data_IF_039840437600
#
_entry.id   IF_039840437600
#
_cell.length_a   1.000
_cell.length_b   1.000
_cell.length_c   1.000
_cell.angle_alpha   90.00
_cell.angle_beta   90.00
_cell.angle_gamma   90.00
#
_symmetry.space_group_name_H-M   'P 1'
#
loop_
_entity.id
_entity.type
_entity.pdbx_description
1 polymer ?
#
# COMPACT_ATOMS: atom_id res chain seq x y z
N UNK A 1 -5.21 -16.57 1.51
CA UNK A 1 -3.94 -17.89 1.03
C UNK A 1 -3.76 -17.48 -0.65
N UNK A 2 -4.92 -17.49 -1.44
CA UNK A 2 -5.21 -17.49 -3.04
C UNK A 2 -4.76 -16.53 -3.44
N UNK A 3 -4.21 -15.12 -2.56
CA UNK A 3 -3.64 -13.71 -3.14
C UNK A 3 -2.17 -14.34 -3.02
N UNK A 4 -1.97 -15.07 -2.29
CA UNK A 4 0.13 -15.05 -1.67
C UNK A 4 0.27 -16.24 -2.08
N UNK A 5 -0.25 -16.98 -2.69
CA UNK A 5 0.17 -18.04 -3.86
C UNK A 5 0.06 -17.83 -5.35
N UNK A 6 -0.92 -17.37 -5.49
CA UNK A 6 -0.56 -15.93 -7.32
C UNK A 6 0.09 -15.56 -7.11
N UNK A 7 0.91 -14.51 -5.93
CA UNK A 7 1.76 -13.46 -6.48
C UNK A 7 3.38 -14.45 -6.22
N UNK A 8 3.24 -15.63 -5.47
CA UNK A 8 4.43 -16.67 -5.11
C UNK A 8 4.39 -17.33 -6.72
N UNK A 9 3.85 -17.88 -7.21
CA UNK A 9 3.89 -18.79 -8.52
C UNK A 9 4.11 -17.91 -9.58
N UNK A 10 3.82 -16.41 -9.72
CA UNK A 10 4.30 -15.39 -10.22
C UNK A 10 5.78 -15.28 -10.71
N UNK A 11 6.03 -14.72 -9.08
CA UNK A 11 7.20 -14.66 -8.59
C UNK A 11 7.96 -16.01 -9.25
N UNK A 12 7.67 -16.91 -8.99
CA UNK A 12 8.83 -18.03 -9.08
C UNK A 12 8.71 -18.47 -10.14
N UNK A 13 7.49 -18.09 -11.81
CA UNK A 13 7.85 -18.77 -12.93
C UNK A 13 8.09 -17.44 -14.02
N UNK A 14 8.72 -16.50 -12.93
CA UNK A 14 9.08 -15.27 -13.70
C UNK A 14 10.00 -15.70 -14.64
N UNK A 15 9.90 -15.69 -16.27
CA UNK A 15 11.49 -15.29 -17.30
C UNK A 15 10.98 -14.15 -17.20
N UNK A 16 12.82 -13.75 -16.75
CA UNK A 16 13.34 -12.33 -17.28
C UNK A 16 12.93 -12.00 -19.12
N UNK A 17 12.50 -10.84 -19.22
CA UNK A 17 12.55 -10.34 -20.50
C UNK A 17 13.54 -9.19 -20.53
N UNK A 18 14.00 -8.46 -21.69
CA UNK A 18 14.69 -7.02 -21.14
C UNK A 18 14.35 -6.45 -21.98
N UNK A 19 14.68 -5.12 -21.30
CA UNK A 19 13.96 -4.10 -22.19
C UNK A 19 15.00 -2.94 -22.00
N UNK A 20 15.08 -1.66 -22.56
CA UNK A 20 16.01 -0.64 -22.87
C UNK A 20 16.28 0.45 -22.67
N UNK A 21 16.97 1.68 -21.80
CA UNK A 21 17.00 2.53 -21.43
C UNK A 21 17.67 3.47 -22.42
N UNK A 22 17.53 4.78 -22.09
CA UNK A 22 18.56 5.50 -23.41
C UNK A 22 17.93 7.15 -22.59
N UNK A 23 19.38 7.38 -22.19
CA UNK A 23 19.70 8.37 -21.55
C UNK A 23 20.78 9.69 -22.14
N UNK A 24 20.99 10.49 -22.10
CA UNK A 24 21.58 11.02 -22.82
C UNK A 24 22.43 12.72 -22.04
N UNK A 25 24.32 12.30 -22.08
CA UNK A 25 24.60 13.37 -21.31
C UNK A 25 25.08 15.05 -22.02
N UNK A 26 24.43 15.48 -21.65
CA UNK A 26 24.18 17.12 -22.01
C UNK A 26 25.09 18.30 -21.92
N UNK A 27 25.76 18.86 -22.57
CA UNK A 27 26.57 20.05 -22.55
C UNK A 27 25.93 21.23 -23.10
N UNK A 28 25.92 22.41 -21.79
CA UNK A 28 25.64 24.04 -22.08
C UNK A 28 26.56 24.37 -21.67
N UNK A 29 27.11 25.10 -22.20
CA UNK A 29 28.05 25.68 -21.59
C UNK A 29 29.05 24.84 -20.45
N UNK A 30 29.23 25.47 -19.39
CA UNK A 30 29.50 25.01 -17.82
C UNK A 30 28.10 24.33 -17.19
N UNK A 31 27.37 23.65 -18.12
CA UNK A 31 25.86 23.49 -17.36
C UNK A 31 26.60 22.04 -17.87
N UNK A 32 25.97 20.75 -16.88
CA UNK A 32 26.20 19.39 -17.91
C UNK A 32 24.57 19.19 -16.91
N UNK A 33 24.23 17.83 -17.53
CA UNK A 33 22.42 17.88 -17.73
C UNK A 33 22.47 16.48 -18.16
N UNK A 34 21.84 15.27 -17.25
CA UNK A 34 21.20 13.94 -17.85
C UNK A 34 20.09 13.71 -17.98
N UNK A 35 19.38 13.37 -19.31
CA UNK A 35 18.05 13.66 -19.93
C UNK A 35 17.60 11.86 -19.35
N UNK A 36 16.85 11.12 -19.67
CA UNK A 36 16.08 10.36 -20.57
C UNK A 36 15.36 10.45 -21.83
N UNK A 37 15.83 9.58 -22.61
CA UNK A 37 14.52 9.65 -23.26
C UNK A 37 12.91 9.48 -23.34
N UNK A 38 12.42 10.36 -23.64
CA UNK A 38 11.09 10.57 -23.94
C UNK A 38 10.42 9.60 -25.04
N UNK A 39 10.19 8.80 -24.84
CA UNK A 39 9.99 7.24 -25.84
C UNK A 39 8.43 7.63 -26.81
N UNK A 40 8.90 7.43 -28.14
CA UNK A 40 7.71 7.62 -28.84
C UNK A 40 6.58 6.62 -29.16
N UNK A 41 5.40 7.01 -29.19
CA UNK A 41 4.29 5.72 -28.78
C UNK A 41 4.62 4.86 -30.07
N UNK A 42 5.07 5.03 -30.82
CA UNK A 42 5.24 4.18 -32.31
C UNK A 42 6.52 3.20 -31.68
N UNK A 43 6.99 3.40 -31.04
CA UNK A 43 8.34 2.72 -30.60
C UNK A 43 7.92 1.06 -30.06
N UNK A 44 8.75 0.27 -30.58
CA UNK A 44 8.83 -0.95 -29.85
C UNK A 44 8.59 -1.01 -28.58
N UNK A 45 7.43 -1.04 -27.92
CA UNK A 45 7.39 -0.75 -26.05
C UNK A 45 6.89 -2.22 -25.61
N UNK A 46 6.92 -2.54 -24.41
CA UNK A 46 6.03 -3.49 -24.03
C UNK A 46 4.48 -2.55 -22.96
N UNK A 47 4.28 -3.57 -21.87
CA UNK A 47 2.99 -3.16 -21.40
C UNK A 47 2.93 -1.71 -20.29
N UNK A 48 4.45 -1.78 -19.97
CA UNK A 48 5.13 -0.84 -19.39
C UNK A 48 5.64 0.38 -19.92
N UNK A 49 5.43 0.42 -21.41
CA UNK A 49 5.85 1.75 -22.12
C UNK A 49 7.23 1.32 -22.06
N UNK A 50 8.16 0.34 -21.63
CA UNK A 50 9.54 0.60 -22.21
C UNK A 50 9.67 -0.40 -23.36
N UNK A 51 11.57 0.59 -23.76
CA UNK A 51 11.69 -0.26 -25.50
C UNK A 51 12.32 -1.93 -25.31
N UNK A 52 11.44 -2.49 -25.91
CA UNK A 52 11.38 -3.69 -26.34
C UNK A 52 12.97 -4.28 -27.18
N UNK A 53 12.98 -3.66 -28.16
CA UNK A 53 13.80 -3.68 -29.05
C UNK A 53 15.57 -2.65 -28.81
N UNK A 54 16.61 -3.43 -29.47
CA UNK A 54 17.81 -3.02 -29.16
C UNK A 54 18.53 -2.50 -30.71
N UNK A 55 17.75 -2.50 -31.13
CA UNK A 55 18.37 -2.16 -32.40
C UNK A 55 17.74 -0.43 -32.68
N UNK A 56 16.42 -0.18 -31.85
CA UNK A 56 15.82 0.89 -32.13
C UNK A 56 16.16 2.17 -31.10
N UNK A 57 16.30 1.11 -29.81
CA UNK A 57 17.51 1.75 -28.90
C UNK A 57 18.81 2.72 -29.42
N UNK A 58 19.78 1.69 -30.00
CA UNK A 58 20.72 1.49 -30.56
C UNK A 58 20.42 2.86 -32.05
N UNK A 59 19.79 2.50 -32.60
CA UNK A 59 19.72 3.78 -33.55
C UNK A 59 19.23 5.53 -33.08
N UNK A 60 18.41 5.19 -32.18
CA UNK A 60 18.16 6.86 -31.03
C UNK A 60 19.73 7.06 -30.57
N UNK A 61 20.34 6.06 -30.05
CA UNK A 61 21.65 6.49 -29.54
C UNK A 61 22.82 6.78 -30.61
N UNK A 62 22.22 6.91 -31.92
CA UNK A 62 23.71 6.58 -32.68
C UNK A 62 23.18 8.28 -33.37
N UNK A 63 21.49 8.43 -33.43
CA UNK A 63 21.42 9.75 -34.05
C UNK A 63 21.39 10.80 -33.71
N UNK A 64 21.79 10.42 -32.18
CA UNK A 64 21.94 11.74 -31.30
C UNK A 64 23.21 11.92 -30.39
N UNK A 65 23.94 11.40 -30.47
CA UNK A 65 25.32 11.29 -29.80
C UNK A 65 26.49 12.29 -31.00
N UNK A 66 27.28 13.37 -30.06
CA UNK A 66 27.88 14.27 -30.57
C UNK A 66 26.69 15.71 -31.23
N UNK A 67 25.64 15.09 -31.64
CA UNK A 67 24.58 16.19 -32.24
C UNK A 67 24.37 17.77 -31.30
N UNK A 68 24.02 18.72 -31.91
CA UNK A 68 23.62 19.90 -31.69
C UNK A 68 22.27 18.93 -30.31
N UNK A 69 22.35 19.72 -29.07
CA UNK A 69 20.95 19.72 -28.34
C UNK A 69 20.90 21.06 -28.36
N UNK A 70 19.10 21.22 -27.89
CA UNK A 70 18.84 22.56 -27.15
C UNK A 70 17.95 22.46 -26.53
N UNK A 71 17.38 23.59 -25.58
CA UNK A 71 16.64 23.18 -24.88
C UNK A 71 15.03 24.08 -24.96
N UNK A 72 14.15 22.92 -25.19
CA UNK A 72 12.91 23.04 -25.39
C UNK A 72 11.76 23.80 -24.96
N UNK A 73 11.87 23.31 -23.55
CA UNK A 73 11.36 23.66 -22.38
C UNK A 73 12.32 23.85 -21.62
N UNK A 74 12.06 24.90 -20.46
CA UNK A 74 12.38 24.55 -18.91
C UNK A 74 11.19 25.16 -18.05
N UNK A 75 11.29 24.92 -16.63
CA UNK A 75 10.19 24.91 -16.08
C UNK A 75 10.89 24.94 -14.91
N UNK A 76 10.65 25.72 -13.62
CA UNK A 76 11.33 25.56 -12.24
C UNK A 76 9.60 25.99 -11.75
N UNK A 77 8.82 25.22 -10.85
CA UNK A 77 7.77 24.99 -9.93
C UNK A 77 8.35 25.28 -8.96
N UNK A 78 7.27 25.67 -7.61
CA UNK A 78 7.46 25.70 -6.28
C UNK A 78 6.19 24.93 -6.20
N UNK A 79 6.64 23.90 -5.29
CA UNK A 79 5.54 22.96 -5.43
C UNK A 79 5.62 22.60 -3.50
N UNK A 80 4.33 21.61 -3.15
CA UNK A 80 4.30 21.34 -1.63
C UNK A 80 3.43 19.93 -1.55
N UNK A 81 3.52 19.18 -0.37
CA UNK A 81 3.77 17.63 -0.12
C UNK A 81 2.97 18.35 1.05
N UNK A 82 1.30 18.03 1.23
CA UNK A 82 0.41 18.12 2.75
C UNK A 82 1.19 17.30 3.62
N UNK A 83 1.41 17.64 4.75
CA UNK A 83 0.94 16.33 6.03
C UNK A 83 0.56 14.89 5.47
N UNK A 84 0.81 13.81 5.50
CA UNK A 84 0.07 12.52 5.96
C UNK A 84 -0.98 12.41 6.77
N UNK A 85 -1.70 11.60 6.18
CA UNK A 85 -2.83 11.83 7.10
C UNK A 85 -3.08 11.42 8.22
N UNK A 86 -3.76 11.39 9.55
CA UNK A 86 -3.87 10.84 10.83
C UNK A 86 -3.99 9.64 10.25
N UNK A 87 -3.65 8.25 11.81
CA UNK A 87 -3.81 7.05 10.66
C UNK A 87 -5.35 6.91 10.97
N UNK A 88 -5.70 5.66 9.59
CA UNK A 88 -6.97 4.83 10.11
C UNK A 88 -6.09 3.38 10.52
N UNK A 89 -6.77 2.24 10.89
CA UNK A 89 -5.90 1.33 11.99
C UNK A 89 -5.60 0.60 10.86
N UNK A 90 -5.41 0.39 9.54
CA UNK A 90 -4.62 -0.32 8.66
C UNK A 90 -3.51 0.29 8.14
N UNK A 91 -3.48 1.87 8.23
CA UNK A 91 -2.73 2.49 8.12
C UNK A 91 -1.59 2.29 8.88
N UNK A 92 -1.77 2.31 10.31
CA UNK A 92 -1.12 2.21 11.36
C UNK A 92 -0.57 1.02 11.23
N UNK A 93 -1.12 -0.33 11.00
CA UNK A 93 -0.43 -1.49 10.76
C UNK A 93 0.44 -2.11 10.52
N UNK A 94 0.58 -0.78 8.96
CA UNK A 94 1.39 -1.22 7.53
C UNK A 94 2.37 -0.31 8.15
N UNK A 95 2.05 1.16 8.78
CA UNK A 95 3.06 1.43 9.37
C UNK A 95 4.02 1.01 10.40
N UNK A 96 3.55 0.44 11.19
CA UNK A 96 4.33 -0.57 12.79
C UNK A 96 4.46 -1.74 11.55
N UNK A 97 4.12 -2.53 11.07
CA UNK A 97 4.99 -3.60 10.08
C UNK A 97 6.11 -3.19 9.13
N UNK A 98 6.49 -2.42 8.48
CA UNK A 98 7.29 -1.50 8.10
C UNK A 98 8.38 -1.10 9.00
N UNK A 99 8.44 -0.16 9.74
CA UNK A 99 8.69 0.09 10.31
C UNK A 99 9.76 0.15 11.93
N UNK A 100 8.60 -1.21 12.66
CA UNK A 100 8.92 -1.69 13.64
C UNK A 100 8.79 -3.36 13.72
N UNK A 101 8.29 -3.73 12.38
CA UNK A 101 8.21 -5.50 11.91
C UNK A 101 7.21 -5.81 13.46
N UNK A 102 6.27 -5.12 13.84
CA UNK A 102 4.97 -5.89 14.37
C UNK A 102 4.16 -5.66 14.08
N UNK A 103 3.57 -6.78 13.59
CA UNK A 103 2.59 -7.64 13.10
C UNK A 103 1.11 -6.63 13.40
N UNK A 104 0.27 -6.68 11.95
CA UNK A 104 -1.23 -6.16 12.04
C UNK A 104 -1.56 -6.78 13.33
N UNK A 105 -2.17 -8.01 14.11
CA UNK A 105 -2.78 -8.63 15.46
C UNK A 105 -2.55 -7.79 16.23
N UNK A 106 -0.92 -7.67 16.68
CA UNK A 106 -0.37 -7.36 18.02
C UNK A 106 -0.08 -5.72 17.95
N UNK A 107 -0.48 -4.90 16.62
CA UNK A 107 -0.50 -3.87 16.23
C UNK A 107 -2.12 -3.28 17.12
N UNK A 108 -3.15 -4.03 16.73
CA UNK A 108 -4.64 -4.19 16.91
C UNK A 108 -4.16 -4.13 18.58
N UNK A 109 -4.27 -5.25 19.41
CA UNK A 109 -3.50 -5.01 20.44
C UNK A 109 -3.11 -4.84 21.67
N UNK A 110 -2.18 -3.66 21.04
CA UNK A 110 -1.40 -2.23 21.77
C UNK A 110 -2.17 -1.52 21.45
N UNK A 111 -3.31 -1.27 20.92
CA UNK A 111 -4.00 0.24 20.27
C UNK A 111 -4.91 -0.38 21.14
N UNK A 112 -5.36 -1.28 21.34
CA UNK A 112 -6.70 -1.81 22.65
C UNK A 112 -6.15 -1.47 23.73
N UNK A 113 -4.72 -1.70 24.56
CA UNK A 113 -4.34 -1.65 25.09
C UNK A 113 -4.27 0.14 26.14
N UNK A 114 -3.53 1.07 24.59
CA UNK A 114 -3.49 2.36 24.96
C UNK A 114 -4.71 2.82 25.22
N UNK A 115 -6.01 2.19 24.62
CA UNK A 115 -7.19 2.98 24.45
C UNK A 115 -7.93 2.86 25.97
N UNK A 116 -8.12 1.19 26.16
CA UNK A 116 -9.20 0.76 27.14
C UNK A 116 -8.06 0.78 28.51
N UNK A 117 -6.83 0.70 28.54
CA UNK A 117 -5.62 1.08 29.87
C UNK A 117 -5.54 2.00 30.07
N UNK A 118 -5.07 2.69 28.73
CA UNK A 118 -4.38 4.22 29.37
C UNK A 118 -5.48 5.42 29.09
N UNK A 119 -6.55 5.05 28.48
CA UNK A 119 -6.82 6.18 27.63
C UNK A 119 -6.53 7.06 26.68
N UNK A 120 -5.34 6.96 26.20
CA UNK A 120 -4.32 7.61 25.35
C UNK A 120 -4.72 7.59 24.45
N UNK A 121 -5.33 7.21 23.56
CA UNK A 121 -6.18 7.48 21.94
C UNK A 121 -7.12 7.22 21.42
N UNK A 122 -7.61 7.74 20.56
CA UNK A 122 -9.41 7.39 20.27
C UNK A 122 -9.51 6.15 19.94
N UNK A 123 -11.02 5.47 19.19
CA UNK A 123 -11.17 4.48 19.11
C UNK A 123 -10.72 3.74 17.86
N UNK A 124 -9.73 2.66 18.54
CA UNK A 124 -8.58 2.34 17.46
C UNK A 124 -9.07 1.34 16.76
N UNK A 125 -10.17 0.98 16.22
CA UNK A 125 -10.12 0.13 14.75
C UNK A 125 -10.82 1.27 14.32
N UNK A 126 -10.94 2.50 13.70
CA UNK A 126 -11.20 3.36 12.75
C UNK A 126 -10.67 2.89 11.06
N UNK A 127 -11.79 3.20 10.38
CA UNK A 127 -11.57 3.29 8.81
C UNK A 127 -11.15 4.36 8.31
N UNK A 128 -11.43 5.58 9.39
CA UNK A 128 -11.57 6.63 8.65
C UNK A 128 -9.95 7.49 8.95
N UNK A 129 -9.39 8.21 7.74
CA UNK A 129 -7.86 9.43 8.36
C UNK A 129 -8.04 10.77 8.16
N UNK A 130 -9.45 11.22 8.49
CA UNK A 130 -9.69 12.47 8.86
C UNK A 130 -10.43 12.54 10.19
N UNK A 131 -10.84 13.94 10.53
CA UNK A 131 -10.64 14.55 11.79
C UNK A 131 -11.98 15.70 11.64
N UNK A 132 -12.96 15.88 13.36
CA UNK A 132 -14.49 16.84 12.65
C UNK A 132 -13.24 18.00 12.99
N UNK A 133 -14.42 18.96 12.75
CA UNK A 133 -14.35 20.72 13.21
C UNK A 133 -14.17 20.56 14.70
N UNK A 134 -15.09 19.68 15.44
CA UNK A 134 -14.86 19.79 17.18
C UNK A 134 -13.06 19.52 17.31
N UNK A 135 -12.80 18.08 16.97
CA UNK A 135 -11.65 17.92 17.06
C UNK A 135 -10.56 18.59 17.00
N UNK A 136 -10.83 19.74 15.66
CA UNK A 136 -9.94 20.92 15.75
C UNK A 136 -9.76 21.67 16.74
N UNK A 137 -11.11 22.35 17.15
CA UNK A 137 -11.10 23.46 18.17
C UNK A 137 -10.51 22.48 19.81
N UNK A 138 -10.55 21.19 19.80
CA UNK A 138 -9.75 20.48 20.91
C UNK A 138 -8.29 20.36 20.81
N UNK A 139 -7.94 20.74 19.83
CA UNK A 139 -6.67 20.39 19.02
C UNK A 139 -5.39 21.43 20.49
N UNK A 140 -5.57 22.50 20.35
CA UNK A 140 -4.63 23.38 21.50
C UNK A 140 -4.22 22.55 22.69
N UNK A 141 -5.14 22.57 23.82
CA UNK A 141 -5.31 21.36 24.95
C UNK A 141 -4.55 20.23 24.29
N UNK A 142 -4.95 19.43 23.99
CA UNK A 142 -4.20 18.16 23.40
C UNK A 142 -2.66 18.10 22.88
N UNK A 143 -2.07 19.31 22.13
CA UNK A 143 -0.93 19.39 21.68
C UNK A 143 -0.30 19.92 22.93
N UNK A 144 -0.75 20.84 24.11
CA UNK A 144 -0.21 21.15 24.82
C UNK A 144 0.17 19.93 25.98
N UNK A 145 -0.72 19.31 26.51
CA UNK A 145 -0.52 18.02 27.23
C UNK A 145 0.43 17.20 26.69
N UNK A 146 0.60 16.82 25.20
CA UNK A 146 1.33 15.62 24.54
C UNK A 146 2.84 16.69 25.02
N UNK A 147 2.92 18.12 24.29
CA UNK A 147 4.13 18.90 24.55
C UNK A 147 4.76 18.79 26.05
N UNK A 148 3.71 18.47 27.20
CA UNK A 148 4.43 18.16 28.38
C UNK A 148 5.02 16.63 28.76
N UNK A 149 4.04 15.74 28.47
CA UNK A 149 4.43 14.68 28.11
C UNK A 149 5.11 13.92 27.59
N UNK A 150 6.00 14.62 26.63
CA UNK A 150 7.04 14.12 25.87
C UNK A 150 8.19 15.30 25.32
N UNK A 151 8.72 15.41 26.36
CA UNK A 151 9.90 15.89 26.22
C UNK A 151 11.03 15.61 25.01
N UNK A 152 11.27 14.85 24.70
CA UNK A 152 12.09 13.70 23.56
C UNK A 152 11.44 14.29 22.28
N UNK A 153 10.48 14.63 22.24
CA UNK A 153 9.72 15.45 20.79
C UNK A 153 9.89 16.97 21.09
N UNK A 154 10.39 18.04 21.43
CA UNK A 154 10.32 19.24 22.02
C UNK A 154 10.73 19.88 20.70
N UNK A 155 11.54 19.30 20.05
CA UNK A 155 11.97 20.24 18.77
C UNK A 155 10.86 20.28 17.88
N UNK A 156 9.83 18.91 17.84
CA UNK A 156 8.77 18.99 17.03
C UNK A 156 7.50 19.95 17.35
N UNK A 157 7.24 19.91 18.57
CA UNK A 157 6.74 20.98 19.16
C UNK A 157 6.70 22.17 19.19
N UNK A 158 8.39 22.63 18.63
CA UNK A 158 8.55 24.46 18.79
C UNK A 158 8.08 24.55 17.45
N UNK A 159 7.82 23.87 16.56
CA UNK A 159 7.65 24.24 15.25
C UNK A 159 5.52 23.92 14.97
N UNK A 160 5.25 23.68 16.01
CA UNK A 160 3.45 23.33 16.02
C UNK A 160 2.86 24.69 15.89
N UNK A 161 2.14 25.20 14.88
CA UNK A 161 1.00 26.17 14.77
C UNK A 161 -0.75 25.01 15.08
N UNK A 162 -0.76 25.69 16.29
CA UNK A 162 -2.62 24.81 16.43
C UNK A 162 -3.62 25.90 16.13
N UNK A 163 -3.21 27.00 15.42
CA UNK A 163 -4.35 27.76 14.53
C UNK A 163 -4.18 27.05 12.64
N UNK A 164 -3.17 26.26 12.68
CA UNK A 164 -3.34 25.43 11.08
C UNK A 164 -3.70 24.41 11.15
N UNK A 165 -5.05 24.43 10.52
CA UNK A 165 -6.07 23.57 9.54
C UNK A 165 -5.62 23.11 8.49
N UNK A 166 -4.80 21.88 8.94
CA UNK A 166 -4.59 20.72 7.40
C UNK A 166 -6.02 20.29 7.06
N UNK A 167 -5.71 19.56 5.83
CA UNK A 167 -6.76 18.64 4.98
C UNK A 167 -6.94 17.79 5.86
N UNK A 168 -6.57 17.09 6.94
CA UNK A 168 -7.20 16.26 8.02
C UNK A 168 -8.63 16.90 8.56
N UNK A 169 -8.55 17.76 8.60
CA UNK A 169 -10.02 18.07 9.51
C UNK A 169 -10.94 18.57 8.28
N UNK A 170 -11.76 17.77 7.69
CA UNK A 170 -12.98 17.26 7.00
C UNK A 170 -14.15 16.95 7.28
N UNK A 171 -15.14 17.29 8.33
CA UNK A 171 -16.25 16.87 8.67
C UNK A 171 -17.10 16.25 7.13
N UNK A 172 -17.03 16.41 5.89
CA UNK A 172 -17.45 16.04 4.79
C UNK A 172 -16.87 14.56 4.35
N UNK A 173 -15.70 13.80 5.31
CA UNK A 173 -15.10 12.92 4.97
C UNK A 173 -14.86 11.64 5.83
N UNK A 174 -15.56 12.36 7.03
CA UNK A 174 -15.47 11.65 8.50
C UNK A 174 -16.46 10.31 8.20
N UNK A 175 -16.40 9.52 8.67
CA UNK A 175 -17.33 8.37 8.42
C UNK A 175 -18.32 7.90 9.47
N UNK A 176 -18.72 7.46 10.41
CA UNK A 176 -19.18 6.67 11.51
C UNK A 176 -17.41 6.94 12.53
N UNK A 177 -16.55 7.09 12.28
CA UNK A 177 -15.61 7.19 13.11
C UNK A 177 -14.70 8.08 12.48
N UNK A 178 -13.83 8.89 13.54
CA UNK A 178 -12.68 9.34 13.18
C UNK A 178 -11.39 8.82 12.72
N UNK A 179 -10.64 9.40 12.91
CA UNK A 179 -8.90 8.83 12.91
C UNK A 179 -8.28 8.62 14.15
N UNK A 180 -7.59 7.18 14.42
CA UNK A 180 -6.86 7.48 15.74
C UNK A 180 -6.22 8.53 15.54
N UNK A 181 -6.47 9.75 17.51
CA UNK A 181 -5.48 10.06 17.40
C UNK A 181 -5.05 10.12 18.60
N UNK A 182 -4.06 10.81 19.38
CA UNK A 182 -4.25 10.79 21.23
C UNK A 182 -5.30 11.47 21.58
N UNK A 183 -4.77 11.56 22.79
CA UNK A 183 -6.38 12.19 24.27
C UNK A 183 -5.75 13.11 24.50
N UNK A 184 -6.93 14.15 24.93
CA UNK A 184 -6.26 14.71 25.99
C UNK A 184 -6.46 14.75 27.57
N UNK A 185 -5.46 13.77 27.59
CA UNK A 185 -5.51 12.73 28.70
C UNK A 185 -3.69 12.70 29.20
N UNK A 186 -3.55 13.02 30.13
CA UNK A 186 -2.04 12.88 30.75
C UNK A 186 -2.06 11.34 31.54
N UNK A 187 -0.62 10.93 30.38
CA UNK A 187 -0.19 9.56 30.38
C UNK A 187 1.56 9.82 30.70
N UNK A 188 1.13 8.81 31.76
CA UNK A 188 2.87 8.13 31.98
C UNK A 188 3.64 7.74 31.23
N UNK A 189 4.27 8.18 30.00
CA UNK A 189 5.20 7.28 28.80
C UNK A 189 6.28 6.42 29.47
N UNK A 190 6.51 6.48 30.71
CA UNK A 190 7.64 5.60 31.38
C UNK A 190 6.43 4.39 31.68
N UNK A 191 5.36 4.19 31.50
CA UNK A 191 4.94 3.17 32.19
C UNK A 191 4.24 2.10 30.83
N UNK A 192 4.56 2.43 29.95
CA UNK A 192 4.31 2.10 28.51
C UNK A 192 5.97 0.83 28.19
N UNK A 193 5.00 -0.17 27.59
CA UNK A 193 6.10 -1.27 27.12
C UNK A 193 6.67 -0.25 25.60
N UNK A 194 7.60 -1.34 25.10
CA UNK A 194 8.50 -0.60 24.16
C UNK A 194 7.52 -0.48 23.09
N UNK A 195 6.83 -1.42 23.14
CA UNK A 195 5.96 -1.38 21.67
C UNK A 195 4.70 -1.14 21.88
N UNK A 196 4.06 -0.54 22.83
CA UNK A 196 3.03 0.45 23.20
C UNK A 196 3.48 2.13 22.94
N UNK A 197 5.33 2.33 23.55
CA UNK A 197 5.31 3.39 23.24
C UNK A 197 5.86 4.01 21.98
N UNK A 198 6.15 2.70 20.86
CA UNK A 198 6.56 2.89 19.57
C UNK A 198 4.74 2.93 18.91
N UNK A 199 3.91 2.45 19.46
CA UNK A 199 2.51 2.52 18.19
C UNK A 199 2.08 3.90 18.84
N UNK A 200 1.82 4.71 20.20
CA UNK A 200 1.30 5.84 20.73
C UNK A 200 2.27 6.90 20.15
N UNK A 201 3.97 6.68 19.99
CA UNK A 201 4.53 7.59 19.36
C UNK A 201 4.22 7.74 17.83
N UNK A 202 3.78 7.02 16.90
CA UNK A 202 3.62 6.71 15.75
C UNK A 202 2.39 7.43 15.67
N UNK A 203 1.13 7.60 16.50
CA UNK A 203 0.01 8.28 16.26
C UNK A 203 0.25 9.61 17.06
N UNK A 204 0.86 9.89 17.68
CA UNK A 204 1.34 11.21 18.00
C UNK A 204 1.63 12.08 17.34
N UNK A 205 3.07 11.18 16.43
CA UNK A 205 3.80 12.50 15.79
C UNK A 205 3.11 12.34 14.16
N UNK A 206 1.94 11.01 13.83
CA UNK A 206 1.09 11.56 12.76
C UNK A 206 0.20 12.55 13.22
N UNK A 207 -0.17 13.09 13.82
CA UNK A 207 -1.73 14.01 14.52
C UNK A 207 -0.95 15.30 14.69
N UNK A 208 0.54 15.15 15.39
CA UNK A 208 1.32 16.74 15.50
C UNK A 208 1.59 17.31 14.41
N UNK A 209 1.65 16.24 13.07
CA UNK A 209 2.31 16.77 11.77
C UNK A 209 0.94 17.32 11.14
N UNK A 210 -0.46 17.34 11.69
CA UNK A 210 -1.31 18.51 10.94
C UNK A 210 -0.79 19.48 11.54
N UNK A 211 -0.20 20.04 12.19
CA UNK A 211 -0.41 21.63 12.91
C UNK A 211 1.61 21.64 12.18
N UNK A 212 2.06 21.29 11.52
CA UNK A 212 3.44 21.31 11.45
C UNK A 212 3.35 21.88 9.43
N UNK A 213 4.38 22.86 9.00
CA UNK A 213 4.53 23.21 8.06
C UNK A 213 4.18 22.17 7.06
N UNK A 214 4.09 22.48 5.83
CA UNK A 214 4.40 21.62 4.37
C UNK A 214 5.55 21.42 4.04
N UNK A 215 5.77 20.48 3.45
CA UNK A 215 7.18 20.44 2.73
C UNK A 215 6.89 21.21 1.79
N UNK A 216 7.75 22.27 1.80
CA UNK A 216 7.90 23.25 -0.11
C UNK A 216 9.26 22.47 -0.59
N UNK A 217 8.99 22.60 -2.02
CA UNK A 217 10.32 22.03 -2.47
C UNK A 217 10.22 22.74 -3.90
N UNK A 218 10.74 23.45 -4.74
CA UNK A 218 11.35 23.60 -6.15
C UNK A 218 11.41 22.14 -7.09
N UNK A 219 10.88 22.52 -8.23
CA UNK A 219 10.91 20.96 -9.01
C UNK A 219 11.33 21.48 -10.32
N UNK A 220 12.29 21.28 -11.11
CA UNK A 220 12.62 22.08 -11.87
C UNK A 220 12.67 20.73 -13.30
N UNK A 221 12.08 20.71 -14.42
CA UNK A 221 12.27 19.91 -15.54
C UNK A 221 12.36 20.96 -16.65
N UNK A 222 12.76 19.93 -17.22
CA UNK A 222 13.99 20.36 -18.56
C UNK A 222 14.03 19.82 -19.57
N UNK A 223 13.48 19.69 -20.59
CA UNK A 223 13.82 19.15 -21.77
C UNK A 223 14.64 19.67 -22.95
N UNK A 224 14.59 19.17 -23.60
CA UNK A 224 15.95 18.70 -25.26
C UNK A 224 15.54 18.15 -26.00
N UNK A 225 15.69 18.86 -27.05
CA UNK A 225 15.70 18.89 -28.26
C UNK A 225 16.81 18.31 -28.91
N UNK A 226 17.44 16.72 -29.38
CA UNK A 226 18.56 15.93 -30.06
C UNK A 226 17.68 15.66 -31.07
N UNK A 227 18.67 15.99 -32.71
CA UNK A 227 18.26 15.56 -33.93
C UNK A 227 16.65 14.69 -33.89
N UNK A 228 15.69 15.61 -33.28
CA UNK A 228 14.28 15.17 -33.35
C UNK A 228 13.96 14.09 -31.95
N UNK A 229 14.86 13.90 -31.32
CA UNK A 229 14.24 13.14 -29.80
C UNK A 229 14.48 14.42 -29.16
N UNK A 230 13.38 13.82 -28.21
CA UNK A 230 13.39 14.46 -26.70
C UNK A 230 14.27 13.80 -25.67
N UNK A 231 14.80 14.63 -24.74
CA UNK A 231 15.21 13.93 -23.45
C UNK A 231 14.67 14.85 -22.45
N UNK A 232 14.48 14.25 -21.42
CA UNK A 232 14.12 14.99 -19.80
C UNK A 232 14.94 14.70 -19.09
N UNK A 233 14.53 16.01 -18.51
CA UNK A 233 15.52 15.55 -16.70
C UNK A 233 14.83 16.28 -15.91
N UNK A 234 14.86 16.15 -14.93
CA UNK A 234 13.79 16.29 -13.49
C UNK A 234 15.10 16.64 -12.34
N UNK A 235 15.17 17.31 -11.68
CA UNK A 235 15.94 17.65 -10.15
C UNK A 235 14.69 18.43 -9.02
N UNK A 236 14.90 18.23 -7.99
CA UNK A 236 13.88 18.85 -6.82
C UNK A 236 15.12 19.23 -5.79
N UNK A 237 14.52 20.54 -5.43
CA UNK A 237 15.45 20.83 -4.10
C UNK A 237 14.30 21.07 -3.12
N UNK A 238 14.95 20.83 -1.53
CA UNK A 238 13.73 21.36 -0.47
C UNK A 238 14.00 22.71 -0.39
N UNK A 239 12.68 23.56 -0.39
CA UNK A 239 13.22 25.08 0.57
C UNK A 239 12.70 24.83 1.67
N UNK A 240 11.59 24.08 2.13
CA UNK A 240 11.21 23.88 3.63
C UNK A 240 11.06 22.69 3.90
N UNK A 241 11.62 22.01 4.59
CA UNK A 241 11.34 20.11 5.21
C UNK A 241 9.90 20.22 5.86
N UNK A 242 9.45 21.01 6.27
CA UNK A 242 8.27 21.36 7.33
C UNK A 242 8.03 20.12 7.96
N UNK A 243 6.74 19.40 7.90
CA UNK A 243 6.67 18.32 8.27
C UNK A 243 7.61 16.99 8.42
N UNK A 244 8.22 16.61 7.41
CA UNK A 244 9.17 16.05 7.12
C UNK A 244 10.61 16.18 7.69
N UNK A 245 11.04 16.90 8.43
CA UNK A 245 11.90 16.73 9.40
C UNK A 245 11.45 16.38 10.37
N UNK A 246 10.37 15.59 11.13
CA UNK A 246 10.10 14.59 12.08
C UNK A 246 9.13 13.83 11.80
N UNK A 247 8.86 13.71 10.44
CA UNK A 247 7.67 12.62 10.02
C UNK A 247 8.40 12.27 8.77
N UNK A 248 8.81 10.26 8.78
CA UNK A 248 9.01 10.16 7.79
C UNK A 248 8.08 10.13 6.38
N UNK A 249 8.68 10.49 4.99
CA UNK A 249 7.90 10.75 3.98
C UNK A 249 7.48 8.88 3.86
N UNK A 250 6.03 9.09 3.97
CA UNK A 250 5.79 7.48 3.14
C UNK A 250 5.62 7.64 1.67
N UNK A 251 6.92 7.51 1.13
CA UNK A 251 6.84 7.47 -0.45
C UNK A 251 5.67 6.57 -1.22
N UNK A 252 4.53 6.47 -1.51
CA UNK A 252 4.06 5.43 -2.59
C UNK A 252 5.34 4.93 -3.64
N UNK A 253 6.26 4.51 -3.35
CA UNK A 253 7.00 3.96 -4.45
C UNK A 253 6.28 2.39 -4.94
N UNK A 254 5.02 3.29 -6.16
CA UNK A 254 5.10 1.73 -6.90
C UNK A 254 6.42 1.18 -7.40
N UNK A 255 6.17 -0.40 -6.46
CA UNK A 255 7.36 -1.01 -6.67
C UNK A 255 7.62 -0.95 -8.35
N UNK A 256 6.61 -0.78 -9.14
CA UNK A 256 6.78 -0.40 -10.60
C UNK A 256 7.79 0.59 -10.85
N UNK A 257 7.70 1.31 -10.22
CA UNK A 257 8.49 2.79 -11.10
C UNK A 257 10.35 2.28 -10.70
N UNK A 258 10.39 1.47 -9.51
CA UNK A 258 11.70 1.27 -8.97
C UNK A 258 12.97 0.82 -10.68
N UNK A 259 12.63 0.79 -11.37
CA UNK A 259 13.71 -0.18 -12.20
C UNK A 259 14.24 1.20 -13.34
N UNK A 260 14.13 2.05 -13.10
CA UNK A 260 14.37 3.40 -13.93
C UNK A 260 15.46 4.07 -12.74
N UNK A 261 16.93 3.05 -12.69
CA UNK A 261 17.70 4.03 -12.23
C UNK A 261 17.96 6.04 -12.58
N UNK A 262 17.63 6.67 -11.23
CA UNK A 262 17.52 7.98 -11.22
C UNK A 262 18.71 8.52 -11.81
N UNK A 263 18.64 9.16 -12.92
CA UNK A 263 19.96 9.79 -13.65
C UNK A 263 19.46 11.31 -13.29
N UNK A 264 20.41 11.23 -11.96
CA UNK A 264 20.21 12.17 -11.48
C UNK A 264 21.06 13.49 -11.64
N UNK A 265 20.62 15.26 -12.10
CA UNK A 265 21.50 15.78 -12.21
C UNK A 265 21.03 17.22 -11.37
N UNK A 266 22.23 17.77 -10.99
CA UNK A 266 21.81 18.75 -9.69
C UNK A 266 21.10 19.92 -10.35
N UNK A 267 20.47 20.23 -9.22
CA UNK A 267 19.18 21.18 -9.29
C UNK A 267 19.59 22.15 -9.66
N UNK A 268 20.60 22.89 -9.73
CA UNK A 268 20.94 24.11 -10.18
C UNK A 268 21.70 24.47 -11.64
N UNK A 269 22.19 23.71 -11.59
CA UNK A 269 22.72 22.65 -13.14
C UNK A 269 21.01 22.64 -14.70
N UNK A 270 19.71 22.19 -13.40
CA UNK A 270 18.57 22.36 -14.46
C UNK A 270 18.09 23.95 -14.69
N UNK A 271 18.17 24.20 -13.49
CA UNK A 271 17.35 25.68 -12.92
C UNK A 271 18.36 26.42 -14.02
N UNK A 272 19.46 26.75 -14.53
CA UNK A 272 19.73 27.98 -14.89
C UNK A 272 19.65 27.44 -16.56
N UNK A 273 19.11 27.01 -17.09
CA UNK A 273 18.34 26.41 -18.09
C UNK A 273 17.64 26.88 -19.30
N UNK A 274 17.67 28.08 -19.85
CA UNK A 274 16.58 28.39 -20.51
C UNK A 274 16.48 28.36 -21.80
N UNK A 275 14.68 28.11 -22.60
CA UNK A 275 14.33 28.06 -23.44
C UNK A 275 15.45 28.29 -24.62
N UNK A 276 15.51 27.68 -25.66
CA UNK A 276 16.49 28.13 -27.02
C UNK A 276 18.05 28.04 -26.74
N UNK A 277 18.62 27.93 -25.22
CA UNK A 277 19.66 27.74 -24.74
C UNK A 277 20.04 25.94 -25.65
N UNK A 278 21.51 26.41 -26.31
CA UNK A 278 21.96 25.77 -27.64
C UNK A 278 23.49 24.68 -26.59
N UNK A 279 23.12 23.84 -27.04
CA UNK A 279 24.42 23.22 -26.54
C UNK A 279 24.55 21.99 -27.76
N UNK A 280 25.61 20.70 -26.93
CA UNK A 280 25.90 19.24 -27.19
C UNK A 280 25.54 18.42 -26.48
N UNK A 281 25.05 16.83 -27.14
CA UNK A 281 24.92 15.65 -27.12
C UNK A 281 26.17 15.10 -26.54
N UNK A 282 27.11 15.01 -25.85
CA UNK A 282 28.77 14.78 -25.38
C UNK A 282 28.35 13.25 -25.06
N UNK A 283 27.26 12.94 -25.09
CA UNK A 283 26.85 11.39 -24.76
C UNK A 283 25.49 10.83 -24.65
N UNK A 284 25.48 9.31 -25.36
CA UNK A 284 24.41 8.70 -24.99
C UNK A 284 24.60 7.39 -24.71
N UNK A 285 23.82 6.97 -23.09
CA UNK A 285 23.67 5.48 -23.06
C UNK A 285 22.87 5.11 -22.54
N UNK A 286 22.86 3.73 -23.63
CA UNK A 286 22.00 2.32 -23.51
C UNK A 286 22.25 1.84 -22.36
N UNK A 287 21.02 1.54 -21.21
CA UNK A 287 21.25 0.33 -20.25
C UNK A 287 20.27 -0.77 -20.71
N UNK A 288 20.52 -1.83 -20.79
CA UNK A 288 20.10 -3.16 -20.91
C UNK A 288 19.75 -3.99 -19.38
N UNK A 289 18.54 -3.68 -19.44
CA UNK A 289 17.83 -4.07 -18.20
C UNK A 289 17.09 -5.37 -17.91
N UNK A 290 16.27 -6.11 -17.13
CA UNK A 290 15.70 -7.21 -16.63
C UNK A 290 14.65 -6.75 -16.60
N UNK A 291 13.41 -7.37 -16.72
CA UNK A 291 12.13 -7.27 -15.91
C UNK A 291 12.83 -8.24 -14.82
N UNK A 292 12.11 -7.40 -13.90
CA UNK A 292 11.75 -8.16 -12.28
C UNK A 292 10.29 -8.70 -12.23
N UNK A 293 10.21 -9.88 -11.61
CA UNK A 293 8.87 -10.34 -11.07
C UNK A 293 8.46 -9.05 -9.83
N UNK A 294 7.29 -8.95 -9.82
CA UNK A 294 6.46 -8.42 -8.54
C UNK A 294 7.14 -8.70 -7.47
N UNK A 295 7.79 -8.39 -5.85
CA UNK A 295 8.37 -9.05 -4.98
C UNK A 295 6.85 -9.75 -4.46
N UNK A 296 7.41 -10.42 -3.89
CA UNK A 296 6.58 -11.28 -2.85
C UNK A 296 6.17 -10.72 -1.77
N UNK A 297 4.46 -10.74 -1.18
CA UNK A 297 4.08 -10.18 -0.16
C UNK A 297 5.12 -10.46 1.15
N UNK A 298 4.76 -8.77 1.68
CA UNK A 298 5.07 -8.67 3.44
C UNK A 298 3.84 -8.55 3.62
N UNK A 299 3.24 -8.84 5.02
CA UNK A 299 1.83 -8.30 5.89
C UNK A 299 1.73 -6.89 5.24
N UNK A 300 2.28 -6.26 5.52
CA UNK A 300 1.93 -4.67 5.04
C UNK A 300 1.68 -4.47 3.77
N UNK A 301 2.29 -5.11 2.34
CA UNK A 301 2.32 -5.04 1.02
C UNK A 301 0.40 -6.20 0.86
N UNK A 302 0.53 -6.97 1.46
CA UNK A 302 -0.68 -7.56 1.35
C UNK A 302 -1.96 -7.02 1.94
N UNK A 303 -1.82 -6.26 2.93
CA UNK A 303 -2.48 -5.76 3.89
C UNK A 303 -3.21 -4.45 2.91
N UNK A 304 -2.34 -3.74 2.18
CA UNK A 304 -2.41 -3.08 1.18
C UNK A 304 -3.06 -3.04 -0.45
N UNK A 305 -3.01 -4.45 -0.42
CA UNK A 305 -3.25 -5.16 -1.45
C UNK A 305 -4.90 -5.42 -1.07
N UNK A 306 -5.39 -5.73 -0.40
CA UNK A 306 -6.65 -6.25 0.18
C UNK A 306 -7.60 -5.25 0.23
N UNK A 307 -7.08 -3.92 0.53
CA UNK A 307 -7.64 -2.66 0.12
C UNK A 307 -8.67 -2.13 -1.32
N UNK A 308 -7.40 -3.29 -2.31
CA UNK A 308 -7.49 -2.68 -4.03
C UNK A 308 -7.50 -3.49 -4.73
N UNK A 309 -8.14 -4.78 -3.92
CA UNK A 309 -8.33 -6.58 -4.69
C UNK A 309 -9.54 -6.54 -6.23
N UNK A 310 -9.70 -5.48 -6.53
CA UNK A 310 -10.79 -4.99 -7.49
C UNK A 310 -9.79 -5.57 -8.79
N UNK A 311 -8.74 -4.66 -8.92
CA UNK A 311 -7.34 -4.59 -9.81
C UNK A 311 -7.71 -6.24 -10.46
N UNK A 312 -7.31 -6.95 -9.70
CA UNK A 312 -7.06 -8.55 -9.91
C UNK A 312 -8.58 -9.33 -10.82
N UNK A 313 -9.85 -8.80 -10.52
CA UNK A 313 -11.00 -9.32 -11.11
C UNK A 313 -10.63 -8.89 -12.62
N UNK A 314 -11.19 -9.68 -13.20
CA UNK A 314 -11.17 -10.08 -14.35
C UNK A 314 -12.26 -9.32 -15.30
N UNK A 315 -13.52 -9.95 -14.62
CA UNK A 315 -14.94 -9.27 -15.70
C UNK A 315 -15.40 -8.28 -15.12
N UNK A 316 -15.51 -6.93 -15.75
CA UNK A 316 -15.27 -6.01 -15.73
C UNK A 316 -16.82 -5.13 -14.91
N UNK A 317 -17.78 -6.07 -14.94
CA UNK A 317 -18.75 -5.77 -14.40
C UNK A 317 -18.51 -6.03 -12.94
N UNK A 318 -17.98 -6.84 -12.23
CA UNK A 318 -17.90 -7.60 -10.76
C UNK A 318 -16.70 -6.98 -10.38
N UNK A 319 -15.62 -6.12 -11.39
CA UNK A 319 -14.69 -5.29 -11.02
C UNK A 319 -15.25 -3.61 -10.48
N UNK A 320 -16.57 -3.46 -11.55
CA UNK A 320 -16.98 -2.12 -10.81
C UNK A 320 -17.94 -2.30 -9.69
N UNK A 321 -18.26 -3.11 -9.69
CA UNK A 321 -19.43 -3.09 -8.33
C UNK A 321 -18.46 -3.21 -7.08
N UNK A 322 -17.42 -4.12 -7.05
CA UNK A 322 -16.07 -3.65 -5.91
C UNK A 322 -15.60 -2.35 -5.71
N UNK A 323 -15.71 -1.46 -7.06
CA UNK A 323 -15.17 -0.48 -6.70
C UNK A 323 -16.45 0.84 -5.85
N UNK A 324 -17.66 0.40 -6.78
CA UNK A 324 -19.14 1.24 -6.44
C UNK A 324 -18.68 0.73 -4.84
N UNK A 325 -19.14 -0.52 -4.37
CA UNK A 325 -18.85 -0.45 -2.63
C UNK A 325 -18.03 0.46 -1.59
N UNK A 326 -17.17 0.41 -2.46
CA UNK A 326 -16.22 1.19 -1.38
C UNK A 326 -16.08 2.89 -1.99
N UNK A 327 -16.79 3.25 -3.06
CA UNK A 327 -17.06 4.10 -3.37
C UNK A 327 -17.27 5.80 -2.57
N UNK A 328 -16.45 6.81 -2.25
CA UNK A 328 -16.54 7.93 -1.26
C UNK A 328 -15.65 7.12 -0.04
N UNK A 329 -14.82 5.70 0.18
CA UNK A 329 -14.30 5.31 1.27
C UNK A 329 -12.91 5.81 1.26
N UNK A 330 -12.00 6.51 1.35
CA UNK A 330 -10.61 7.08 1.65
C UNK A 330 -9.64 5.94 1.70
N UNK A 331 -8.81 5.11 0.98
CA UNK A 331 -8.22 4.11 1.33
C UNK A 331 -8.64 2.61 0.50
N UNK A 332 -9.87 2.28 0.70
CA UNK A 332 -10.82 1.68 -0.14
C UNK A 332 -10.78 1.32 -1.50
N UNK A 333 -10.86 0.42 -2.17
CA UNK A 333 -11.35 0.92 -3.65
C UNK A 333 -11.39 -0.67 -4.54
N UNK A 334 -12.53 -1.35 -4.30
CA UNK A 334 -12.86 -2.98 -4.31
C UNK A 334 -11.91 -3.61 -3.34
N UNK A 335 -11.98 -3.48 -2.22
CA UNK A 335 -11.15 -4.30 -1.15
C UNK A 335 -12.05 -5.84 -0.75
N UNK A 336 -11.41 -6.39 0.30
CA UNK A 336 -12.13 -7.28 0.74
C UNK A 336 -11.56 -7.27 2.01
N UNK A 337 -12.58 -8.09 3.29
CA UNK A 337 -12.44 -7.71 4.51
C UNK A 337 -12.83 -5.87 5.29
N UNK A 338 -12.49 -6.04 6.26
CA UNK A 338 -13.05 -4.43 7.42
C UNK A 338 -11.73 -4.64 7.85
N UNK A 339 -10.82 -3.65 8.13
CA UNK A 339 -9.76 -2.95 8.82
C UNK A 339 -9.96 -3.76 10.29
N UNK A 340 -11.05 -4.05 10.54
CA UNK A 340 -11.13 -4.94 11.79
C UNK A 340 -10.68 -6.11 11.83
N UNK A 341 -11.09 -6.92 10.37
CA UNK A 341 -10.71 -8.34 10.44
C UNK A 341 -9.28 -8.30 9.80
N UNK A 342 -8.51 -8.12 9.04
CA UNK A 342 -7.76 -8.61 7.57
C UNK A 342 -6.82 -9.16 8.94
N UNK A 343 -6.81 -8.56 9.83
CA UNK A 343 -5.35 -8.78 10.73
C UNK A 343 -5.41 -10.11 10.98
N UNK A 344 -6.83 -10.44 12.02
CA UNK A 344 -6.98 -11.62 12.24
C UNK A 344 -7.63 -12.64 11.57
N UNK A 345 -7.56 -12.72 10.34
CA UNK A 345 -7.82 -13.32 8.94
C UNK A 345 -6.44 -14.26 9.03
N UNK A 346 -5.37 -12.89 8.80
CA UNK A 346 -4.00 -13.36 8.14
C UNK A 346 -3.55 -14.16 8.93
N UNK A 347 -3.20 -13.61 10.83
CA UNK A 347 -3.10 -14.45 11.66
C UNK A 347 -3.72 -15.53 11.10
N UNK A 348 -5.09 -16.27 11.26
CA UNK A 348 -5.34 -17.24 11.57
C UNK A 348 -5.28 -18.49 9.99
N UNK A 349 -5.04 -17.83 8.76
CA UNK A 349 -4.04 -18.55 7.58
C UNK A 349 -2.99 -19.07 8.03
N UNK A 350 -1.97 -18.08 8.89
CA UNK A 350 -0.75 -18.77 9.21
C UNK A 350 -1.07 -19.68 10.26
N UNK A 351 -1.49 -19.54 11.29
CA UNK A 351 -1.92 -20.63 12.35
C UNK A 351 -2.16 -21.86 11.48
N UNK A 352 -3.12 -21.91 11.07
CA UNK A 352 -3.67 -23.11 9.64
C UNK A 352 -2.59 -23.25 8.83
N UNK A 353 -1.27 -23.04 9.15
CA UNK A 353 -0.36 -23.54 8.40
C UNK A 353 -0.40 -23.52 6.61
N UNK A 354 -1.02 -22.19 6.06
CA UNK A 354 -1.53 -21.94 4.92
C UNK A 354 -0.28 -21.29 4.33
N UNK A 355 0.71 -20.92 4.92
CA UNK A 355 1.96 -19.66 4.35
C UNK A 355 2.40 -19.63 6.16
N UNK A 356 3.89 -19.50 5.44
CA UNK A 356 5.22 -19.31 6.41
C UNK A 356 5.23 -17.62 6.43
N UNK A 357 5.70 -17.19 7.31
CA UNK A 357 6.78 -15.74 7.08
C UNK A 357 7.95 -16.39 7.12
N UNK A 358 9.12 -15.84 6.25
CA UNK A 358 10.72 -16.12 5.58
C UNK A 358 10.97 -13.93 5.30
N UNK A 359 11.76 -13.88 6.22
CA UNK A 359 12.42 -12.86 5.72
C UNK A 359 11.28 -12.27 5.39
N UNK A 360 10.44 -11.64 6.49
CA UNK A 360 9.49 -10.88 6.21
C UNK A 360 8.28 -11.26 5.19
N UNK A 361 8.98 -12.22 4.54
CA UNK A 361 8.15 -12.37 3.46
C UNK A 361 6.93 -13.19 3.55
N UNK A 362 5.63 -13.35 2.80
CA UNK A 362 4.79 -14.44 3.08
C UNK A 362 5.11 -15.74 2.13
N UNK A 363 5.57 -17.07 2.15
CA UNK A 363 5.51 -18.08 1.60
C UNK A 363 4.58 -19.02 1.85
N UNK A 364 3.63 -19.46 0.90
CA UNK A 364 2.48 -20.40 0.65
C UNK A 364 3.75 -21.56 1.61
N UNK A 365 2.89 -22.67 1.90
CA UNK A 365 3.52 -24.08 2.61
C UNK A 365 2.97 -25.00 1.76
N UNK A 366 3.48 -26.16 1.95
CA UNK A 366 2.93 -27.09 1.07
C UNK A 366 1.44 -27.46 0.71
N UNK A 367 0.68 -27.74 2.05
CA UNK A 367 -0.67 -27.43 2.61
C UNK A 367 -1.18 -26.32 1.77
N UNK A 368 -1.31 -24.91 2.08
CA UNK A 368 -1.76 -24.08 1.44
C UNK A 368 -1.61 -23.86 -0.26
N UNK A 369 -0.34 -24.78 -0.94
CA UNK A 369 -0.51 -24.42 -2.36
C UNK A 369 -1.63 -25.67 -2.63
N UNK A 370 -1.72 -26.76 -2.25
CA UNK A 370 -2.49 -27.98 -2.30
C UNK A 370 -4.32 -27.39 -1.75
N UNK A 371 -3.96 -26.15 -0.96
CA UNK A 371 -5.56 -26.21 -0.30
C UNK A 371 -5.95 -25.45 -1.76
N UNK A 372 -5.18 -24.38 -1.92
CA UNK A 372 -5.68 -23.28 -3.39
C UNK A 372 -5.78 -24.66 -4.33
N UNK A 373 -5.20 -25.39 -4.65
CA UNK A 373 -5.47 -26.14 -5.98
C UNK A 373 -6.23 -27.10 -6.16
N UNK A 374 -7.05 -27.60 -4.77
CA UNK A 374 -8.55 -28.14 -4.54
C UNK A 374 -9.45 -27.60 -4.48
N UNK A 375 -9.46 -26.00 -4.64
CA UNK A 375 -10.65 -25.15 -4.73
C UNK A 375 -11.31 -24.76 -5.67
N UNK A 376 -12.27 -24.78 -6.06
CA UNK A 376 -12.80 -23.91 -7.41
C UNK A 376 -12.69 -22.80 -7.68
N UNK A 377 -12.42 -22.13 -8.72
CA UNK A 377 -11.66 -20.75 -8.79
C UNK A 377 -12.85 -19.71 -8.17
N UNK A 378 -13.95 -19.69 -8.19
CA UNK A 378 -14.70 -19.17 -7.89
C UNK A 378 -15.17 -18.77 -5.76
N UNK A 379 -14.20 -19.90 -5.34
CA UNK A 379 -13.30 -19.85 -3.97
C UNK A 379 -12.44 -19.21 -3.49
N UNK A 380 -11.24 -18.91 -4.77
CA UNK A 380 -10.13 -18.59 -4.77
C UNK A 380 -9.62 -16.70 -4.97
N UNK A 381 -10.86 -16.31 -5.98
CA UNK A 381 -11.12 -15.31 -6.55
C UNK A 381 -11.84 -13.91 -5.47
N UNK A 382 -11.56 -12.58 -5.09
CA UNK A 382 -12.30 -11.68 -4.72
C UNK A 382 -13.79 -11.68 -5.72
N UNK A 383 -14.17 -12.26 -6.25
CA UNK A 383 -15.38 -11.84 -7.56
C UNK A 383 -16.78 -12.67 -6.70
N UNK A 384 -16.84 -13.19 -5.73
CA UNK A 384 -17.98 -13.80 -4.89
C UNK A 384 -18.19 -12.69 -3.86
N UNK A 385 -17.29 -12.06 -3.44
CA UNK A 385 -17.38 -10.72 -2.80
C UNK A 385 -18.51 -9.81 -3.27
N UNK A 386 -18.14 -9.62 -4.39
CA UNK A 386 -18.97 -8.58 -5.45
C UNK A 386 -19.96 -8.76 -5.57
N UNK A 387 -20.22 -10.50 -5.55
CA UNK A 387 -21.85 -10.52 -6.17
C UNK A 387 -22.59 -10.67 -5.01
N UNK A 388 -22.21 -11.11 -3.57
CA UNK A 388 -23.08 -11.54 -2.19
C UNK A 388 -23.26 -10.08 -2.44
N UNK A 389 -22.03 -8.98 -2.53
CA UNK A 389 -23.04 -7.22 -2.58
C UNK A 389 -23.80 -6.89 -3.17
N UNK A 390 -24.25 -7.08 -4.56
CA UNK A 390 -25.10 -6.70 -5.36
C UNK A 390 -26.25 -6.98 -4.88
N UNK A 391 -26.07 -8.69 -4.31
CA UNK A 391 -27.57 -9.53 -4.49
C UNK A 391 -28.24 -9.00 -2.78
N UNK A 392 -26.97 -8.15 -1.76
CA UNK A 392 -27.57 -7.74 -0.49
C UNK A 392 -28.18 -6.31 -1.03
N UNK A 393 -27.75 -5.45 -2.08
CA UNK A 393 -27.87 -4.10 -2.18
C UNK A 393 -29.76 -3.96 -3.01
N UNK A 394 -30.07 -5.74 -3.80
CA UNK A 394 -31.00 -5.79 -3.86
C UNK A 394 -31.55 -6.35 -2.78
N UNK A 395 -32.04 -6.45 -1.97
CA UNK A 395 -32.66 -7.02 -0.69
C UNK A 395 -32.82 -5.62 -0.39
N UNK A 396 -31.94 -4.81 -0.19
CA UNK A 396 -32.23 -3.73 0.46
C UNK A 396 -33.16 -2.61 -0.45
N UNK A 397 -32.87 -3.24 -1.85
CA UNK A 397 -33.61 -2.33 -2.72
C UNK A 397 -35.37 -3.42 -2.89
N UNK A 398 -35.61 -4.31 -2.20
CA UNK A 398 -36.93 -4.79 -2.41
C UNK A 398 -36.61 -5.19 -3.94
N UNK A 399 -35.58 -5.81 -4.30
CA UNK A 399 -35.62 -6.39 -5.54
C UNK A 399 -35.39 -7.83 -5.39
N UNK A 400 -34.86 -8.38 -4.64
CA UNK A 400 -34.72 -9.98 -3.78
C UNK A 400 -34.77 -10.31 -2.66
N UNK A 401 -35.54 -11.52 -2.63
CA UNK A 401 -35.93 -11.59 -1.27
C UNK A 401 -35.08 -12.42 -0.74
N UNK A 402 -34.61 -12.22 0.96
CA UNK A 402 -33.48 -12.72 2.02
C UNK A 402 -34.03 -14.92 1.34
N UNK A 403 -35.50 -14.77 1.04
CA UNK A 403 -35.45 -16.83 0.84
C UNK A 403 -34.98 -16.83 -0.14
N UNK A 404 -34.89 -16.10 -1.38
CA UNK A 404 -34.51 -16.46 -2.57
C UNK A 404 -33.02 -16.37 -2.18
N UNK A 405 -32.29 -15.09 -1.98
CA UNK A 405 -30.72 -15.42 -1.38
C UNK A 405 -30.73 -16.60 -1.01
N UNK A 406 -31.19 -17.25 -0.03
CA UNK A 406 -30.84 -18.25 0.43
C UNK A 406 -30.75 -19.75 0.00
N UNK A 407 -32.02 -19.76 -0.85
CA UNK A 407 -32.69 -20.67 -1.53
C UNK A 407 -31.23 -20.82 -2.92
N UNK A 408 -30.94 -20.01 -3.47
CA UNK A 408 -29.94 -19.49 -4.26
C UNK A 408 -28.44 -19.98 -3.41
N UNK A 409 -28.49 -19.21 -2.52
CA UNK A 409 -27.07 -19.60 -1.91
C UNK A 409 -26.87 -21.25 -1.81
N UNK A 410 -27.67 -22.04 -1.12
CA UNK A 410 -27.91 -23.35 -0.81
C UNK A 410 -27.39 -24.12 -2.06
N UNK A 411 -28.26 -23.90 -2.96
CA UNK A 411 -28.04 -24.77 -4.30
C UNK A 411 -26.70 -24.09 -4.90
N UNK A 412 -25.89 -23.12 -4.98
CA UNK A 412 -24.39 -22.66 -5.09
C UNK A 412 -23.70 -23.82 -4.27
N UNK A 413 -23.62 -23.97 -2.34
CA UNK A 413 -22.79 -24.52 -1.90
C UNK A 413 -23.06 -25.94 -2.29
N UNK A 414 -24.43 -26.56 -2.90
CA UNK A 414 -24.46 -27.94 -2.83
C UNK A 414 -23.80 -28.19 -4.30
N UNK A 415 -23.68 -26.94 -5.09
CA UNK A 415 -23.22 -27.67 -6.17
C UNK A 415 -21.40 -27.59 -5.93
N UNK A 416 -21.41 -27.13 -5.11
CA UNK A 416 -19.73 -26.73 -4.89
C UNK A 416 -18.90 -28.21 -4.00
N UNK A 417 -20.35 -28.99 -3.56
CA UNK A 417 -19.61 -29.68 -2.48
C UNK A 417 -19.44 -30.64 -3.82
N UNK A 418 -20.23 -31.02 -4.34
CA UNK A 418 -20.70 -32.18 -5.37
C UNK A 418 -19.12 -32.31 -6.78
N UNK A 419 -18.78 -31.29 -6.52
CA UNK A 419 -17.24 -30.93 -7.31
C UNK A 419 -16.25 -30.78 -6.92
N UNK A 420 -15.87 -30.69 -5.41
CA UNK A 420 -14.82 -30.52 -5.00
C UNK A 420 -14.02 -32.15 -4.93
N UNK A 421 -12.65 -31.72 -5.58
CA UNK A 421 -11.97 -33.23 -6.14
C UNK A 421 -10.89 -32.43 -4.65
N UNK A 422 -11.05 -33.77 -3.62
CA UNK A 422 -10.09 -34.16 -2.62
C UNK A 422 -8.95 -34.83 -2.79
N UNK A 423 -8.48 -35.28 -4.32
CA UNK A 423 -7.99 -36.32 -4.05
C UNK A 423 -6.52 -35.89 -4.28
N UNK A 424 -6.34 -34.88 -4.01
CA UNK A 424 -4.34 -34.32 -3.74
C UNK A 424 -4.00 -33.87 -2.82
N UNK A 425 -5.17 -33.42 -1.84
CA UNK A 425 -4.94 -32.50 -0.71
C UNK A 425 -4.38 -33.07 0.33
N UNK A 426 -3.17 -33.53 0.47
CA UNK A 426 -2.11 -33.90 1.88
C UNK A 426 -2.01 -32.96 2.77
N UNK A 427 -3.31 -33.62 3.41
CA UNK A 427 -3.85 -33.51 5.17
C UNK A 427 -4.87 -34.54 4.96
N UNK A 428 -4.77 -35.29 6.03
CA UNK A 428 -5.95 -36.25 6.44
C UNK A 428 -7.56 -36.00 7.13
N UNK A 429 -7.49 -34.93 6.13
CA UNK A 429 -8.84 -34.44 6.60
C UNK A 429 -9.74 -34.33 8.18
N UNK A 430 -8.76 -34.44 9.10
CA UNK A 430 -8.86 -35.03 10.29
C UNK A 430 -8.50 -34.06 11.01
N UNK A 431 -9.66 -32.93 11.94
CA UNK A 431 -9.57 -31.58 12.77
C UNK A 431 -8.37 -32.56 13.56
N UNK A 432 -7.26 -31.11 13.76
CA UNK A 432 -6.87 -31.42 14.93
C UNK A 432 -7.49 -31.62 16.15
N UNK A 433 -8.05 -32.38 16.85
CA UNK A 433 -9.00 -32.51 18.03
C UNK A 433 -7.88 -32.93 18.89
N UNK A 434 -7.88 -32.25 19.98
CA UNK A 434 -7.44 -32.21 21.25
C UNK A 434 -7.76 -33.65 21.65
N UNK A 435 -6.71 -34.43 21.80
CA UNK A 435 -7.16 -35.85 22.13
C UNK A 435 -7.42 -36.05 23.64
N UNK A 436 -8.86 -36.72 24.52
CA UNK A 436 -8.86 -37.09 25.36
C UNK A 436 -8.35 -38.10 26.18
N UNK A 437 -7.00 -38.77 25.24
CA UNK A 437 -6.45 -39.67 25.88
C UNK A 437 -7.51 -40.93 26.41
N UNK A 438 -9.01 -41.13 25.46
CA UNK A 438 -9.82 -42.08 26.45
C UNK A 438 -10.39 -42.53 24.94
N UNK A 439 -10.74 -43.89 25.10
CA UNK A 439 -11.49 -44.25 24.53
C UNK A 439 -13.39 -44.48 24.30
N UNK A 440 -13.88 -44.22 23.82
CA UNK A 440 -15.45 -44.65 22.80
C UNK A 440 -15.58 -46.07 23.34
N UNK A 441 -16.31 -46.24 24.68
CA UNK A 441 -16.50 -47.42 24.84
C UNK A 441 -17.91 -47.96 24.54
N UNK A 442 -18.42 -47.50 23.57
CA UNK A 442 -19.46 -48.11 22.33
C UNK A 442 -18.48 -48.80 20.66
N UNK A 443 -17.20 -48.17 20.52
CA UNK A 443 -16.67 -48.83 19.28
C UNK A 443 -15.19 -48.76 19.43
N UNK A 444 -14.67 -48.49 20.67
CA UNK A 444 -13.72 -48.38 20.85
C UNK A 444 -12.65 -47.29 20.34
N UNK A 445 -13.13 -46.70 19.52
CA UNK A 445 -12.08 -45.09 18.88
C UNK A 445 -11.63 -44.18 19.49
N UNK A 446 -10.74 -43.28 19.60
CA UNK A 446 -10.18 -42.21 20.21
C UNK A 446 -11.19 -40.94 20.61
N UNK A 447 -11.25 -40.23 21.64
CA UNK A 447 -12.50 -39.26 21.86
C UNK A 447 -11.46 -38.05 21.81
N UNK A 448 -11.95 -37.00 21.25
CA UNK A 448 -11.44 -36.18 21.40
C UNK A 448 -12.43 -34.79 21.44
N UNK A 449 -11.96 -33.61 21.79
CA UNK A 449 -12.34 -32.27 22.19
C UNK A 449 -13.12 -31.89 20.89
N UNK A 450 -14.19 -31.49 20.68
CA UNK A 450 -15.17 -30.48 19.11
C UNK A 450 -15.65 -29.25 19.68
N UNK A 451 -15.32 -28.34 19.09
CA UNK A 451 -16.19 -27.24 19.50
C UNK A 451 -18.04 -27.47 19.29
N UNK A 452 -18.84 -26.72 20.52
CA UNK A 452 -20.25 -26.95 20.90
C UNK A 452 -20.40 -26.38 18.99
N UNK A 453 -21.24 -27.32 18.32
CA UNK A 453 -21.89 -27.36 17.66
C UNK A 453 -23.46 -26.76 18.28
N UNK A 454 -23.70 -25.39 18.03
CA UNK A 454 -25.22 -25.03 18.29
C UNK A 454 -25.91 -25.03 17.55
N UNK A 455 -26.71 -25.93 16.67
CA UNK A 455 -27.69 -25.96 15.43
C UNK A 455 -28.89 -25.66 15.99
#
# INVERSE_FOLDING_TARGET
PGAVQNRYLANKSHASAFYYTVAASLGFGSSRAQGRLVVAADAPLDDKNRIIDEAYATQVADACRMKPADVIEARVEEKQTAAPLPFALLDLQVYMSKTHSIDAEKTLALTQALREKYKAITYNRSDCSYLSDEQFAEAPQTLSLLSEALPDLAGMFSEVNSERKSRAFDDSKVSAHTAIIPTAVKIDIAQLSDDERAVYLAIVKRYVAQFLPEKRYLSAEVKFGVNGHTFVARSTKVTQPGWTAQVTEENEQDEDASDAAEVASPFDALADLKVGDAGVCDGITVAKEKTKPLPLYTEATLLKDLQRVAKYVQDPRIKQLLIDRDQGKKGENGGIGTPATRAAMLAKLQERGFYAVEKKKLIPTPLGLEFIAALPAIATTPDMTALWHEQQQMIEAGELTVEEFLDELEGFIADQVQNIDLGNVQGDGKPILDSLNAQCPMCGGELAVTPRVIG
#
